data_IF_104711916055
#
_entry.id   IF_104711916055
#
_cell.length_a   1.000
_cell.length_b   1.000
_cell.length_c   1.000
_cell.angle_alpha   90.00
_cell.angle_beta   90.00
_cell.angle_gamma   90.00
#
_symmetry.space_group_name_H-M   'P 1'
#
loop_
_entity.id
_entity.type
_entity.pdbx_description
1 polymer ?
#
# COMPACT_ATOMS: atom_id res chain seq x y z
N UNK A 1 27.32 3.26 -37.20
CA UNK A 1 28.14 4.68 -37.39
C UNK A 1 27.55 5.27 -35.97
N UNK A 2 28.66 5.97 -36.06
CA UNK A 2 29.38 6.62 -34.54
C UNK A 2 28.87 8.42 -34.37
N UNK A 3 28.43 9.02 -35.54
CA UNK A 3 28.29 10.02 -35.61
C UNK A 3 26.96 10.76 -35.11
N UNK A 4 26.90 11.56 -34.68
CA UNK A 4 25.25 12.22 -34.15
C UNK A 4 24.64 12.75 -35.37
N UNK A 5 23.28 11.96 -35.49
CA UNK A 5 22.18 12.16 -36.46
C UNK A 5 20.71 12.97 -35.81
N UNK A 6 19.73 13.83 -36.70
CA UNK A 6 19.13 14.40 -36.21
C UNK A 6 18.15 13.71 -35.30
N UNK A 7 17.83 12.33 -35.65
CA UNK A 7 17.36 11.56 -35.06
C UNK A 7 17.83 11.58 -33.43
N UNK A 8 19.06 11.12 -33.15
CA UNK A 8 19.63 11.61 -31.55
C UNK A 8 19.67 12.64 -31.04
N UNK A 9 19.80 13.62 -32.01
CA UNK A 9 19.56 14.79 -31.11
C UNK A 9 18.09 15.06 -30.75
N UNK A 10 17.13 14.64 -31.40
CA UNK A 10 15.76 14.46 -30.76
C UNK A 10 15.61 13.96 -29.76
N UNK A 11 16.62 12.78 -29.80
CA UNK A 11 16.17 11.54 -28.91
C UNK A 11 16.80 12.50 -27.70
N UNK A 12 17.63 13.09 -26.99
CA UNK A 12 18.26 14.03 -26.76
C UNK A 12 17.26 14.54 -25.99
N UNK A 13 16.72 15.21 -27.02
CA UNK A 13 15.22 16.00 -26.19
C UNK A 13 14.16 15.37 -25.97
N UNK A 14 14.14 14.46 -26.35
CA UNK A 14 12.85 13.30 -25.90
C UNK A 14 13.08 12.96 -24.47
N UNK A 15 14.16 12.43 -24.36
CA UNK A 15 14.67 12.37 -22.67
C UNK A 15 14.35 13.43 -21.82
N UNK A 16 14.88 14.43 -22.46
CA UNK A 16 14.40 15.74 -21.14
C UNK A 16 12.58 15.58 -21.15
N UNK A 17 11.91 15.29 -22.32
CA UNK A 17 10.56 15.26 -21.82
C UNK A 17 9.48 14.26 -21.53
N UNK A 18 10.51 12.93 -21.04
CA UNK A 18 10.01 11.44 -21.01
C UNK A 18 10.80 11.68 -19.14
N UNK A 19 11.69 13.07 -18.79
CA UNK A 19 12.32 13.00 -17.29
C UNK A 19 11.44 13.99 -16.86
N UNK A 20 10.59 15.02 -17.28
CA UNK A 20 9.61 15.99 -17.24
C UNK A 20 10.44 16.99 -16.69
N UNK A 21 11.23 17.32 -17.73
CA UNK A 21 12.58 18.31 -17.02
C UNK A 21 11.63 19.75 -17.80
N UNK A 22 11.35 19.56 -19.34
CA UNK A 22 10.78 20.27 -19.75
C UNK A 22 9.38 20.91 -19.23
N UNK A 23 8.13 19.77 -18.88
CA UNK A 23 6.96 20.08 -18.02
C UNK A 23 7.55 20.65 -17.01
N UNK A 24 8.47 20.47 -15.93
CA UNK A 24 9.07 21.16 -15.12
C UNK A 24 9.60 22.68 -14.68
N UNK A 25 10.02 23.36 -16.10
CA UNK A 25 10.39 24.53 -16.57
C UNK A 25 9.12 25.00 -16.32
N UNK A 26 8.59 24.66 -16.89
CA UNK A 26 6.70 25.48 -17.19
C UNK A 26 6.16 25.74 -15.87
N UNK A 27 6.32 24.89 -14.61
CA UNK A 27 6.18 25.04 -13.13
C UNK A 27 6.92 26.46 -12.44
N UNK A 28 8.23 26.24 -12.57
CA UNK A 28 9.11 26.84 -11.88
C UNK A 28 9.52 28.48 -12.31
N UNK A 29 9.10 28.44 -13.93
CA UNK A 29 9.56 29.58 -14.63
C UNK A 29 10.76 29.60 -15.27
N UNK A 30 11.50 28.20 -14.59
CA UNK A 30 13.04 28.10 -15.12
C UNK A 30 13.51 28.36 -16.48
N UNK A 31 14.36 28.73 -17.18
CA UNK A 31 14.41 29.55 -18.69
C UNK A 31 15.57 28.60 -18.85
N UNK A 32 15.35 27.19 -19.57
CA UNK A 32 16.31 26.42 -20.38
C UNK A 32 16.98 26.85 -21.55
N UNK A 33 16.06 27.87 -22.28
CA UNK A 33 16.83 28.40 -23.40
C UNK A 33 16.84 29.61 -23.78
N UNK A 34 18.39 29.38 -24.88
CA UNK A 34 18.77 28.46 -25.76
C UNK A 34 19.24 27.17 -25.25
N UNK A 35 19.02 26.14 -25.76
CA UNK A 35 19.18 24.76 -25.17
C UNK A 35 20.61 24.28 -25.73
N UNK A 36 22.06 23.38 -25.32
CA UNK A 36 22.86 22.87 -26.08
C UNK A 36 22.39 21.74 -26.24
N UNK A 37 22.54 21.00 -27.45
CA UNK A 37 22.68 19.54 -27.53
C UNK A 37 23.96 19.05 -27.89
N UNK A 38 24.40 17.68 -27.44
CA UNK A 38 25.37 17.29 -27.73
C UNK A 38 25.87 16.46 -29.02
N UNK A 39 26.35 17.22 -29.76
CA UNK A 39 26.61 16.97 -31.22
C UNK A 39 28.14 16.18 -30.94
N UNK A 40 28.26 14.39 -31.88
CA UNK A 40 29.69 13.71 -31.91
C UNK A 40 29.76 13.99 -33.21
N UNK A 41 30.42 14.83 -33.37
CA UNK A 41 31.29 14.47 -34.95
C UNK A 41 32.17 13.69 -35.34
N UNK A 42 32.80 13.47 -36.21
CA UNK A 42 33.84 12.50 -37.25
C UNK A 42 35.15 12.62 -36.45
N UNK A 43 36.11 11.49 -36.43
CA UNK A 43 37.31 11.65 -36.17
C UNK A 43 38.10 11.91 -37.52
N UNK A 44 39.24 12.60 -37.16
CA UNK A 44 40.07 12.76 -38.38
C UNK A 44 40.41 11.66 -39.83
N UNK A 45 40.52 10.59 -38.87
CA UNK A 45 40.30 9.12 -39.77
C UNK A 45 39.01 9.40 -41.01
N UNK A 46 37.90 9.76 -40.23
CA UNK A 46 36.85 9.76 -40.86
C UNK A 46 37.05 11.09 -41.94
N UNK A 47 37.54 12.09 -41.78
CA UNK A 47 37.43 13.22 -42.66
C UNK A 47 38.56 12.60 -43.68
N UNK A 48 39.64 11.82 -43.49
CA UNK A 48 40.16 11.67 -44.90
C UNK A 48 39.69 10.05 -45.47
N UNK A 49 39.35 9.00 -44.73
CA UNK A 49 38.44 7.64 -45.56
C UNK A 49 37.37 8.34 -45.93
N UNK A 50 36.30 9.37 -45.29
CA UNK A 50 34.89 9.25 -45.88
C UNK A 50 34.08 10.48 -45.89
N UNK A 51 35.09 11.26 -46.87
CA UNK A 51 34.76 12.65 -47.03
C UNK A 51 33.77 13.31 -47.25
N UNK A 52 32.93 12.06 -48.30
CA UNK A 52 31.31 12.48 -48.59
C UNK A 52 30.39 12.43 -48.14
N UNK A 53 30.31 10.92 -47.00
CA UNK A 53 29.98 10.92 -46.36
C UNK A 53 29.32 11.81 -44.90
N UNK A 54 31.04 12.29 -44.63
CA UNK A 54 31.15 13.76 -43.33
C UNK A 54 30.22 15.31 -44.22
N UNK A 55 30.17 15.07 -45.60
CA UNK A 55 29.37 15.96 -46.03
C UNK A 55 28.01 16.04 -45.89
N UNK A 56 27.44 15.28 -46.56
CA UNK A 56 26.06 14.41 -46.61
C UNK A 56 25.24 14.67 -44.75
N UNK A 57 26.60 14.27 -43.81
CA UNK A 57 25.99 14.25 -42.72
C UNK A 57 25.90 15.54 -42.49
N UNK A 58 27.09 16.66 -42.37
CA UNK A 58 27.18 17.63 -42.09
C UNK A 58 25.53 18.93 -42.60
N UNK A 59 25.44 18.60 -43.85
CA UNK A 59 24.53 18.90 -44.61
C UNK A 59 22.60 18.65 -44.01
N UNK A 60 23.17 17.60 -43.27
CA UNK A 60 21.61 16.37 -43.07
C UNK A 60 21.34 17.52 -41.90
N UNK A 61 22.74 17.51 -40.79
CA UNK A 61 22.34 18.59 -39.53
C UNK A 61 22.07 19.85 -39.71
N UNK A 62 22.45 20.37 -40.78
CA UNK A 62 22.36 22.24 -41.13
C UNK A 62 20.92 22.21 -41.87
N UNK A 63 20.30 21.32 -42.08
CA UNK A 63 18.91 21.16 -42.85
C UNK A 63 17.78 20.85 -42.10
N UNK A 64 18.03 20.36 -40.68
CA UNK A 64 17.49 20.04 -39.75
C UNK A 64 16.73 21.30 -39.24
N UNK A 65 15.38 21.57 -39.32
CA UNK A 65 14.84 22.73 -38.62
C UNK A 65 14.14 21.82 -37.47
N UNK A 66 14.33 22.79 -36.06
CA UNK A 66 14.61 23.73 -35.64
C UNK A 66 16.13 23.94 -35.16
N UNK A 67 16.91 23.01 -35.64
CA UNK A 67 18.46 22.87 -35.36
C UNK A 67 19.34 24.23 -35.48
N UNK A 68 19.86 24.85 -34.55
CA UNK A 68 21.20 26.08 -34.99
C UNK A 68 22.24 25.51 -34.91
N UNK A 69 23.29 25.01 -35.82
CA UNK A 69 24.24 24.27 -35.65
C UNK A 69 25.51 25.48 -35.30
N UNK A 70 26.48 24.99 -33.94
CA UNK A 70 27.45 25.54 -33.78
C UNK A 70 28.70 25.03 -34.60
N UNK A 71 29.32 25.47 -35.22
CA UNK A 71 30.78 25.04 -36.26
C UNK A 71 31.73 25.28 -35.68
N UNK A 72 32.87 24.98 -35.98
CA UNK A 72 34.30 24.54 -35.23
C UNK A 72 34.78 24.08 -36.73
N UNK A 73 35.98 25.44 -36.99
CA UNK A 73 36.98 24.96 -37.41
C UNK A 73 38.31 23.86 -37.12
N UNK A 74 38.71 22.91 -38.17
CA UNK A 74 39.31 21.84 -37.51
C UNK A 74 40.56 21.91 -38.92
N UNK A 75 41.84 22.10 -38.23
CA UNK A 75 43.13 21.84 -39.57
C UNK A 75 43.52 20.47 -39.70
N UNK A 76 43.00 20.13 -41.13
CA UNK A 76 42.96 18.51 -41.14
C UNK A 76 44.76 18.53 -42.38
N UNK A 77 45.42 17.83 -42.13
CA UNK A 77 46.84 17.57 -42.44
C UNK A 77 46.70 17.68 -44.29
N UNK A 78 45.90 16.57 -44.10
CA UNK A 78 45.20 16.59 -46.04
C UNK A 78 44.37 17.14 -46.71
N UNK A 79 43.05 17.71 -46.20
CA UNK A 79 42.01 18.51 -46.60
C UNK A 79 42.35 20.18 -46.05
N UNK A 80 43.14 20.61 -45.45
CA UNK A 80 43.18 22.33 -45.00
C UNK A 80 42.32 22.03 -44.24
N UNK A 81 41.90 23.56 -44.35
CA UNK A 81 40.77 23.78 -42.84
C UNK A 81 39.51 23.28 -43.36
N UNK A 82 38.68 23.02 -42.49
CA UNK A 82 37.69 22.27 -42.75
C UNK A 82 36.59 22.44 -41.64
N UNK A 83 35.41 22.89 -41.77
CA UNK A 83 34.42 23.67 -40.81
C UNK A 83 32.88 22.22 -40.48
N UNK A 84 33.46 21.60 -39.09
CA UNK A 84 32.46 20.79 -38.88
C UNK A 84 31.62 21.36 -38.11
N UNK A 85 30.86 20.51 -37.42
CA UNK A 85 29.17 20.42 -36.82
C UNK A 85 30.09 20.02 -35.24
N UNK A 86 30.14 21.35 -34.05
CA UNK A 86 30.63 20.55 -32.89
C UNK A 86 29.66 21.05 -32.13
N UNK A 87 28.45 21.10 -32.19
CA UNK A 87 26.87 21.54 -31.51
C UNK A 87 25.88 21.72 -31.88
N UNK A 88 24.80 21.36 -31.44
CA UNK A 88 23.14 21.64 -31.61
C UNK A 88 22.59 22.66 -31.06
N UNK A 89 22.21 23.88 -31.00
CA UNK A 89 21.47 24.45 -30.23
C UNK A 89 19.83 24.79 -31.03
N UNK A 90 18.85 24.42 -29.76
CA UNK A 90 17.51 24.95 -29.69
C UNK A 90 17.28 26.12 -28.91
N UNK A 91 16.77 27.23 -29.84
CA UNK A 91 16.45 28.25 -29.43
C UNK A 91 15.62 28.86 -29.03
N UNK A 92 14.60 28.14 -28.67
CA UNK A 92 13.31 28.06 -28.21
C UNK A 92 12.44 27.36 -27.01
N UNK A 93 11.66 27.30 -26.27
CA UNK A 93 10.71 26.03 -25.81
C UNK A 93 9.53 25.85 -27.05
N UNK A 94 9.20 26.61 -27.86
CA UNK A 94 8.51 26.35 -28.55
C UNK A 94 8.85 25.63 -30.15
N UNK A 95 10.06 25.78 -30.15
CA UNK A 95 10.78 24.72 -31.37
C UNK A 95 10.98 23.41 -30.71
N UNK A 96 11.70 23.19 -29.36
CA UNK A 96 11.78 22.18 -29.17
C UNK A 96 10.33 21.39 -28.87
N UNK A 97 9.28 21.70 -28.37
CA UNK A 97 7.87 21.33 -28.51
C UNK A 97 7.30 20.78 -29.93
N UNK A 98 7.50 21.50 -31.04
CA UNK A 98 7.13 21.86 -32.29
C UNK A 98 7.79 20.61 -32.94
N UNK A 99 9.24 20.31 -32.52
CA UNK A 99 9.98 19.67 -33.05
C UNK A 99 10.00 17.81 -32.19
N UNK A 100 9.55 17.91 -31.40
CA UNK A 100 8.95 16.51 -30.52
C UNK A 100 7.59 16.83 -30.76
N UNK A 101 6.37 17.03 -31.33
CA UNK A 101 5.61 17.15 -31.83
C UNK A 101 4.76 16.94 -30.21
N UNK A 102 5.29 17.42 -29.07
CA UNK A 102 4.49 17.37 -27.65
C UNK A 102 3.82 18.89 -27.68
N UNK A 103 3.35 19.61 -28.32
CA UNK A 103 2.87 21.15 -28.43
C UNK A 103 1.46 20.67 -27.38
N UNK A 104 0.41 19.75 -27.61
CA UNK A 104 -0.91 19.61 -27.30
C UNK A 104 -0.80 18.85 -25.38
N UNK A 105 0.24 18.38 -25.69
CA UNK A 105 0.45 18.47 -24.07
C UNK A 105 1.02 19.50 -23.63
N UNK A 106 1.73 19.99 -24.08
CA UNK A 106 2.24 21.05 -23.24
C UNK A 106 0.78 22.51 -23.15
N UNK A 107 0.28 22.51 -24.07
CA UNK A 107 -1.14 23.35 -23.82
C UNK A 107 -1.65 22.52 -22.43
N UNK A 108 -2.02 21.23 -22.52
CA UNK A 108 -2.95 20.55 -21.36
C UNK A 108 -2.13 20.78 -19.95
N UNK A 109 -0.57 20.30 -19.81
CA UNK A 109 -0.11 20.53 -18.64
C UNK A 109 -0.37 22.09 -18.36
N UNK A 110 0.08 23.04 -19.09
CA UNK A 110 -0.34 24.44 -18.91
C UNK A 110 -1.62 24.89 -17.93
N UNK A 111 -2.66 24.29 -18.77
CA UNK A 111 -3.53 24.44 -17.84
C UNK A 111 -3.73 23.97 -17.04
N UNK A 112 -3.25 23.14 -16.48
CA UNK A 112 -3.32 22.31 -15.23
C UNK A 112 -2.08 23.43 -14.02
N UNK A 113 -1.24 23.76 -15.15
CA UNK A 113 -0.53 24.27 -13.91
C UNK A 113 -1.24 26.09 -13.32
N UNK A 114 -1.88 26.58 -14.34
CA UNK A 114 -2.73 27.57 -14.37
C UNK A 114 -3.79 27.74 -13.45
N UNK A 115 -4.40 26.69 -13.15
CA UNK A 115 -5.76 26.36 -12.82
C UNK A 115 -5.37 25.63 -11.35
N UNK A 116 -4.04 25.40 -11.06
CA UNK A 116 -3.74 25.36 -9.79
C UNK A 116 -3.28 26.27 -8.66
N UNK A 117 -2.44 27.10 -10.21
CA UNK A 117 -2.15 28.42 -9.63
C UNK A 117 -3.25 29.27 -9.18
N UNK A 118 -4.45 29.16 -9.62
CA UNK A 118 -5.54 29.73 -9.38
C UNK A 118 -6.39 29.58 -7.91
N UNK A 119 -6.67 28.08 -8.14
CA UNK A 119 -7.00 27.69 -6.90
C UNK A 119 -6.62 27.15 -6.13
N UNK A 120 -5.40 26.19 -6.00
CA UNK A 120 -4.71 26.25 -4.91
C UNK A 120 -3.10 26.17 -4.72
N UNK A 121 -2.43 27.47 -5.02
CA UNK A 121 -1.09 27.55 -5.50
C UNK A 121 -0.11 26.84 -4.68
N UNK A 122 -0.33 26.20 -3.30
CA UNK A 122 0.16 25.09 -2.50
C UNK A 122 1.04 24.05 -3.10
N UNK A 123 -0.31 23.75 -4.05
CA UNK A 123 0.10 22.44 -4.94
C UNK A 123 0.80 22.14 -5.92
N UNK A 124 1.54 23.79 -6.34
CA UNK A 124 2.25 23.36 -7.35
C UNK A 124 3.85 22.60 -7.64
N UNK A 125 4.45 22.52 -6.17
CA UNK A 125 5.24 21.76 -5.74
C UNK A 125 5.01 20.18 -6.74
N UNK A 126 4.07 20.23 -6.47
CA UNK A 126 3.54 18.31 -6.88
C UNK A 126 3.49 18.84 -8.71
N UNK A 127 3.01 19.76 -8.94
CA UNK A 127 3.20 18.99 -10.58
C UNK A 127 4.57 19.32 -10.66
N UNK A 128 5.56 19.96 -9.85
CA UNK A 128 6.82 20.33 -10.62
C UNK A 128 7.77 19.03 -10.37
N UNK A 129 7.68 18.49 -9.10
CA UNK A 129 7.73 17.20 -9.05
C UNK A 129 7.09 15.74 -9.26
N UNK A 130 5.93 16.29 -10.03
CA UNK A 130 5.12 14.95 -10.59
C UNK A 130 4.68 14.94 -12.39
N UNK A 131 5.33 16.08 -13.13
CA UNK A 131 4.76 16.82 -14.14
C UNK A 131 3.67 16.14 -15.72
N UNK A 132 4.33 14.42 -15.23
CA UNK A 132 4.10 13.43 -16.01
C UNK A 132 2.63 13.04 -15.55
N UNK A 133 2.44 12.82 -14.18
CA UNK A 133 1.92 11.81 -13.74
C UNK A 133 0.47 13.15 -13.88
N UNK A 134 1.21 13.95 -13.66
CA UNK A 134 0.03 15.37 -13.66
C UNK A 134 -1.21 15.22 -14.97
N UNK A 135 -0.33 15.13 -16.02
CA UNK A 135 -0.95 15.07 -17.78
C UNK A 135 -1.90 13.73 -17.68
N UNK A 136 -1.40 12.42 -16.85
CA UNK A 136 -2.27 11.12 -16.88
C UNK A 136 -3.33 11.46 -16.51
N UNK A 137 -3.39 12.70 -14.92
CA UNK A 137 -4.33 12.87 -14.66
C UNK A 137 -5.21 13.85 -14.97
N UNK A 138 -4.95 14.94 -16.06
CA UNK A 138 -5.79 16.19 -16.89
C UNK A 138 -7.45 16.14 -16.43
N UNK A 139 -7.94 14.64 -16.75
CA UNK A 139 -9.65 14.85 -16.31
C UNK A 139 -9.90 14.72 -15.02
N UNK A 140 -9.39 14.17 -14.42
CA UNK A 140 -9.26 14.11 -12.66
C UNK A 140 -8.87 15.41 -12.02
N UNK A 141 -8.28 16.25 -12.67
CA UNK A 141 -7.81 17.21 -11.79
C UNK A 141 -8.72 17.79 -11.17
N UNK A 142 -9.75 18.63 -12.02
CA UNK A 142 -10.28 19.44 -10.93
C UNK A 142 -11.15 19.03 -9.74
N UNK A 143 -11.58 17.58 -10.10
CA UNK A 143 -11.96 16.60 -8.72
C UNK A 143 -10.83 16.99 -8.15
N UNK A 144 -9.56 16.44 -8.01
CA UNK A 144 -8.74 16.38 -6.97
C UNK A 144 -8.13 17.80 -6.23
N UNK A 145 -8.21 18.81 -6.94
CA UNK A 145 -8.27 19.87 -6.25
C UNK A 145 -9.11 20.31 -5.42
N UNK A 146 -10.63 20.36 -6.05
CA UNK A 146 -11.92 20.64 -5.19
C UNK A 146 -11.54 19.35 -3.79
N UNK A 147 -11.26 17.99 -3.99
CA UNK A 147 -11.04 17.21 -2.61
C UNK A 147 -9.98 18.01 -1.60
N UNK A 148 -9.43 18.34 -2.36
CA UNK A 148 -8.38 19.43 -1.22
C UNK A 148 -8.45 20.31 -0.99
N UNK A 149 -9.47 21.68 -1.45
CA UNK A 149 -9.77 22.31 -0.98
C UNK A 149 -11.24 22.10 -0.10
N UNK A 150 -11.99 20.93 -0.28
CA UNK A 150 -13.01 20.62 0.84
C UNK A 150 -12.49 20.41 2.41
N UNK A 151 -11.30 19.50 1.79
CA UNK A 151 -10.81 19.29 3.40
C UNK A 151 -10.02 20.47 3.87
N UNK A 152 -9.49 21.40 3.54
CA UNK A 152 -8.82 22.50 3.63
C UNK A 152 -10.03 23.60 4.94
N UNK A 153 -11.13 23.28 4.42
CA UNK A 153 -12.34 23.87 4.89
C UNK A 153 -12.83 23.56 5.65
N UNK A 154 -12.54 21.99 5.83
CA UNK A 154 -13.28 20.74 6.91
C UNK A 154 -11.90 19.73 7.49
N UNK A 155 -11.42 20.87 8.27
CA UNK A 155 -10.13 20.34 8.62
C UNK A 155 -10.56 18.67 9.66
N UNK A 156 -9.94 17.70 9.40
CA UNK A 156 -10.67 16.41 10.22
C UNK A 156 -11.87 16.48 10.34
N UNK A 157 -12.85 15.93 9.65
CA UNK A 157 -14.13 16.16 9.09
C UNK A 157 -15.09 15.36 10.22
N UNK A 158 -14.37 13.76 11.12
CA UNK A 158 -14.96 13.22 11.60
C UNK A 158 -16.04 12.12 10.93
N UNK A 159 -15.95 12.24 9.66
CA UNK A 159 -16.74 11.55 8.74
C UNK A 159 -16.21 10.72 7.34
N UNK A 160 -17.34 9.44 6.95
CA UNK A 160 -16.46 9.02 5.87
C UNK A 160 -16.61 9.33 4.60
N UNK A 161 -15.38 9.13 4.04
CA UNK A 161 -15.58 9.60 2.74
C UNK A 161 -16.45 9.40 1.86
N UNK A 162 -17.26 8.74 2.06
CA UNK A 162 -18.34 9.03 1.17
C UNK A 162 -19.26 9.90 1.34
N UNK A 163 -19.30 10.44 2.69
CA UNK A 163 -19.89 11.29 2.65
C UNK A 163 -19.59 13.13 2.29
N UNK A 164 -18.49 13.19 1.53
CA UNK A 164 -18.00 14.65 0.69
C UNK A 164 -19.01 14.68 -0.07
N UNK A 165 -19.66 15.58 -0.09
CA UNK A 165 -21.02 15.93 -0.80
C UNK A 165 -19.86 16.82 -1.61
N UNK A 166 -19.04 16.39 -2.86
CA UNK A 166 -18.45 16.98 -3.81
C UNK A 166 -18.88 16.24 -5.32
N UNK A 167 -18.91 17.00 -5.95
CA UNK A 167 -19.70 17.04 -7.61
C UNK A 167 -18.72 15.86 -8.37
N UNK A 168 -19.24 14.62 -8.83
CA UNK A 168 -18.54 13.72 -9.17
C UNK A 168 -17.21 13.13 -8.80
N UNK A 169 -17.14 13.18 -7.82
CA UNK A 169 -16.30 12.71 -6.03
C UNK A 169 -17.20 11.58 -5.49
N UNK A 170 -17.28 9.96 -5.85
CA UNK A 170 -17.57 9.27 -5.00
C UNK A 170 -16.37 8.19 -4.62
N UNK A 171 -16.64 7.58 -3.70
CA UNK A 171 -15.49 6.66 -2.70
C UNK A 171 -14.75 5.57 -4.02
N UNK A 172 -15.21 5.39 -4.84
CA UNK A 172 -14.17 4.85 -5.87
C UNK A 172 -13.05 5.55 -6.53
N UNK A 173 -13.33 7.31 -6.45
CA UNK A 173 -12.39 7.95 -7.13
C UNK A 173 -11.79 7.97 -5.87
N UNK A 174 -12.22 8.48 -4.67
CA UNK A 174 -11.30 8.83 -3.33
C UNK A 174 -10.24 7.43 -3.41
N UNK A 175 -10.42 6.00 -3.16
CA UNK A 175 -10.32 5.40 -3.49
C UNK A 175 -9.09 4.50 -4.90
N UNK A 176 -9.37 5.17 -5.53
CA UNK A 176 -8.20 5.13 -6.97
C UNK A 176 -7.05 6.14 -6.98
N UNK A 177 -7.25 7.06 -6.15
CA UNK A 177 -6.33 8.45 -6.17
C UNK A 177 -5.93 8.87 -5.01
N UNK A 178 -5.87 7.99 -3.79
CA UNK A 178 -5.85 7.90 -2.34
C UNK A 178 -3.61 8.17 -2.29
N UNK A 179 -3.23 7.27 -3.18
CA UNK A 179 -2.03 7.85 -2.95
C UNK A 179 -1.36 9.71 -3.44
N UNK A 180 -2.25 9.60 -4.50
CA UNK A 180 -2.34 11.48 -5.18
C UNK A 180 -2.45 12.79 -4.03
N UNK A 181 -3.93 11.70 -3.63
CA UNK A 181 -4.70 12.70 -2.83
C UNK A 181 -3.97 12.86 -1.69
N UNK A 182 -2.80 12.13 -0.62
CA UNK A 182 -2.12 12.18 0.12
C UNK A 182 -1.13 12.70 0.18
N UNK A 183 -0.86 13.10 -1.09
CA UNK A 183 0.90 13.96 -1.43
C UNK A 183 0.41 15.01 -1.87
N UNK A 184 -0.71 15.73 -2.77
CA UNK A 184 -2.13 16.60 -2.41
C UNK A 184 -2.17 17.39 -0.72
N UNK A 185 -2.74 16.73 -0.14
CA UNK A 185 -2.98 16.84 1.10
C UNK A 185 -2.02 17.47 2.04
N UNK A 186 -1.10 16.69 1.82
CA UNK A 186 0.01 16.94 2.90
C UNK A 186 0.85 18.34 2.18
N UNK A 187 0.83 18.61 1.18
CA UNK A 187 0.92 19.96 0.78
C UNK A 187 0.01 21.20 0.82
N UNK A 188 -0.99 20.68 0.99
CA UNK A 188 -2.04 21.57 0.52
C UNK A 188 -3.21 22.16 2.48
N UNK A 189 -2.66 21.35 3.55
CA UNK A 189 -3.14 21.69 4.72
C UNK A 189 -1.92 22.08 5.69
N UNK A 190 -2.79 22.48 6.38
CA UNK A 190 -1.66 23.13 7.66
C UNK A 190 -1.42 21.53 8.29
N UNK A 191 -0.24 21.65 8.88
CA UNK A 191 0.12 20.39 9.81
C UNK A 191 -0.38 20.12 11.12
N UNK A 192 -1.27 20.79 12.06
CA UNK A 192 -2.47 20.49 12.97
C UNK A 192 -3.16 19.60 12.26
N UNK A 193 -3.66 19.73 10.76
CA UNK A 193 -4.90 19.09 10.06
C UNK A 193 -4.06 17.26 9.50
N UNK A 194 -2.86 17.64 9.61
CA UNK A 194 -2.71 16.02 9.20
C UNK A 194 -1.74 15.06 10.14
N UNK A 195 -2.40 14.13 10.72
CA UNK A 195 -1.77 13.43 11.82
C UNK A 195 -0.62 12.52 11.01
N UNK A 196 0.93 12.77 11.40
CA UNK A 196 2.03 12.32 10.86
C UNK A 196 2.43 11.33 10.68
N UNK A 197 1.29 10.46 12.25
CA UNK A 197 2.14 9.05 12.58
C UNK A 197 1.28 8.31 11.97
N UNK A 198 0.21 8.80 11.31
CA UNK A 198 -0.74 7.74 10.33
C UNK A 198 0.06 8.08 8.76
N UNK A 199 0.63 6.49 8.40
CA UNK A 199 1.77 6.77 7.13
C UNK A 199 1.15 5.32 6.15
N UNK A 200 1.00 5.58 4.99
CA UNK A 200 0.40 4.35 3.87
C UNK A 200 -0.80 4.86 3.53
N UNK A 201 -1.26 4.32 2.83
CA UNK A 201 -2.28 4.05 2.03
C UNK A 201 -4.03 4.01 3.08
N UNK A 202 -3.50 2.58 3.63
CA UNK A 202 -4.16 2.11 4.36
C UNK A 202 -5.08 2.65 5.79
N UNK A 203 -3.99 3.88 6.57
CA UNK A 203 -4.23 4.91 7.23
C UNK A 203 -4.56 6.01 6.83
N UNK A 204 -5.32 6.08 5.37
CA UNK A 204 -5.44 7.30 4.62
C UNK A 204 -6.55 8.42 5.36
N UNK A 205 -7.57 7.46 5.46
CA UNK A 205 -8.81 8.44 6.22
C UNK A 205 -8.35 8.88 7.58
N UNK A 206 -7.97 8.10 8.57
CA UNK A 206 -7.29 8.19 10.21
C UNK A 206 -6.34 9.72 9.87
N UNK A 207 -5.34 9.41 8.79
CA UNK A 207 -4.33 10.73 8.94
C UNK A 207 -4.67 12.36 8.38
N UNK A 208 -6.25 12.29 8.10
CA UNK A 208 -6.97 13.11 7.56
C UNK A 208 -8.09 13.62 8.15
N UNK A 209 -7.93 12.81 9.07
CA UNK A 209 -9.26 12.89 10.30
C UNK A 209 -10.92 12.65 9.46
N UNK A 210 -10.54 11.55 8.69
CA UNK A 210 -11.62 10.66 8.47
C UNK A 210 -12.07 9.36 9.44
N UNK A 211 -13.59 9.24 9.15
CA UNK A 211 -13.67 8.10 9.75
C UNK A 211 -13.07 6.56 8.57
N UNK A 212 -12.63 5.50 9.24
CA UNK A 212 -12.35 4.55 8.65
C UNK A 212 -13.58 3.25 9.25
N UNK A 213 -13.72 2.45 8.19
CA UNK A 213 -14.61 1.08 8.74
C UNK A 213 -14.42 0.88 9.79
N UNK A 214 -14.94 0.54 11.18
CA UNK A 214 -15.23 -0.08 12.04
C UNK A 214 -14.65 -1.65 12.14
N UNK A 215 -13.41 -1.87 12.92
CA UNK A 215 -12.99 -3.38 13.70
C UNK A 215 -14.41 -4.02 13.41
N UNK A 216 -14.93 -5.32 13.52
CA UNK A 216 -16.02 -5.63 13.54
C UNK A 216 -15.63 -7.79 14.07
N UNK A 217 -16.72 -7.46 15.21
CA UNK A 217 -16.21 -8.92 15.75
C UNK A 217 -17.71 -9.70 15.85
N UNK A 218 -17.69 -10.67 15.12
CA UNK A 218 -18.60 -11.98 15.70
C UNK A 218 -18.26 -12.94 16.42
N UNK A 219 -18.95 -13.02 17.14
CA UNK A 219 -19.40 -13.99 17.90
C UNK A 219 -20.62 -14.57 17.97
N UNK A 220 -20.62 -15.90 19.10
CA UNK A 220 -21.91 -16.67 18.61
C UNK A 220 -22.08 -17.06 20.27
N UNK A 221 -23.58 -17.02 20.90
CA UNK A 221 -24.34 -17.59 21.87
C UNK A 221 -23.73 -18.91 22.03
N UNK A 222 -23.12 -19.54 23.15
CA UNK A 222 -23.61 -21.19 23.07
C UNK A 222 -24.34 -21.44 24.13
N UNK A 223 -24.58 -20.47 24.39
CA UNK A 223 -25.58 -20.82 25.80
C UNK A 223 -27.47 -20.49 25.75
N UNK A 224 -27.91 -21.16 25.61
CA UNK A 224 -29.44 -21.24 25.21
C UNK A 224 -30.30 -20.56 26.20
N UNK A 225 -29.24 -20.63 27.24
CA UNK A 225 -30.59 -19.33 28.42
C UNK A 225 -29.93 -17.64 28.20
N UNK A 226 -29.10 -17.34 27.04
CA UNK A 226 -28.38 -16.72 27.43
C UNK A 226 -29.24 -15.54 26.27
N UNK A 227 -29.54 -15.20 26.11
CA UNK A 227 -30.91 -14.03 25.60
C UNK A 227 -30.06 -12.47 24.91
N UNK A 228 -28.86 -12.67 24.16
CA UNK A 228 -28.57 -11.50 23.92
C UNK A 228 -28.86 -10.91 22.62
N UNK A 229 -29.71 -11.45 21.55
CA UNK A 229 -30.57 -10.83 20.81
C UNK A 229 -32.39 -11.30 21.01
N UNK A 230 -33.25 -10.61 21.15
CA UNK A 230 -34.54 -10.84 21.80
C UNK A 230 -35.19 -11.83 20.40
N UNK A 231 -35.76 -13.23 20.99
CA UNK A 231 -36.37 -13.55 20.06
C UNK A 231 -35.73 -14.83 19.15
N UNK A 232 -34.46 -14.96 19.48
CA UNK A 232 -33.29 -15.72 18.98
C UNK A 232 -32.81 -16.59 20.19
N UNK A 233 -32.34 -17.96 19.67
CA UNK A 233 -31.93 -18.90 20.66
C UNK A 233 -30.19 -19.28 20.22
N UNK A 234 -29.20 -18.78 20.84
CA UNK A 234 -27.87 -19.07 20.39
C UNK A 234 -27.35 -18.52 19.04
N UNK A 235 -27.73 -17.01 18.76
CA UNK A 235 -27.45 -16.10 17.52
C UNK A 235 -25.92 -16.14 17.45
N UNK A 236 -25.92 -15.38 16.22
CA UNK A 236 -24.52 -15.88 15.12
C UNK A 236 -24.31 -14.05 15.11
N UNK A 237 -23.99 -13.64 15.41
CA UNK A 237 -23.82 -12.42 15.83
C UNK A 237 -22.34 -11.19 15.57
N UNK A 238 -22.72 -10.45 14.75
CA UNK A 238 -21.51 -9.06 14.46
C UNK A 238 -21.79 -7.68 14.90
N UNK A 239 -21.05 -7.25 16.07
CA UNK A 239 -21.29 -5.87 16.34
C UNK A 239 -19.82 -5.26 15.75
N UNK A 240 -19.75 -3.91 15.50
CA UNK A 240 -18.55 -3.06 15.93
C UNK A 240 -17.78 -3.65 17.26
N UNK A 241 -16.57 -2.97 17.64
CA UNK A 241 -15.70 -3.38 18.55
C UNK A 241 -16.15 -2.13 19.55
N UNK A 242 -17.01 -1.25 19.43
CA UNK A 242 -17.32 -0.40 20.29
C UNK A 242 -18.35 -0.83 21.02
N UNK A 243 -19.39 -1.52 19.86
CA UNK A 243 -20.53 -2.24 20.77
C UNK A 243 -20.52 -3.42 21.43
N UNK A 244 -19.44 -3.74 20.99
CA UNK A 244 -18.88 -5.23 21.49
C UNK A 244 -18.28 -4.83 22.81
N UNK A 245 -17.66 -3.84 22.75
CA UNK A 245 -17.04 -3.77 24.46
C UNK A 245 -17.92 -3.42 25.51
N UNK A 246 -19.05 -2.39 24.58
CA UNK A 246 -20.24 -2.22 25.57
C UNK A 246 -21.31 -3.49 26.40
N UNK A 247 -20.87 -4.63 25.39
CA UNK A 247 -21.78 -5.59 25.31
C UNK A 247 -21.80 -6.57 27.40
N UNK A 248 -23.11 -6.15 27.47
CA UNK A 248 -23.50 -6.80 28.43
C UNK A 248 -24.45 -7.65 28.99
N UNK A 249 -23.50 -8.92 28.93
CA UNK A 249 -23.98 -10.46 28.95
C UNK A 249 -23.36 -10.96 30.00
N UNK A 250 -24.08 -11.88 30.69
CA UNK A 250 -23.66 -12.78 31.90
C UNK A 250 -22.77 -14.13 31.28
N UNK A 251 -21.71 -14.12 30.85
CA UNK A 251 -20.86 -15.26 30.41
C UNK A 251 -19.25 -15.67 31.00
N UNK A 252 -19.34 -16.34 31.69
CA UNK A 252 -18.01 -17.03 32.24
C UNK A 252 -17.18 -17.94 31.78
N UNK A 253 -17.82 -18.09 30.17
CA UNK A 253 -16.15 -18.31 29.17
C UNK A 253 -16.37 -17.89 27.91
N UNK A 254 -15.24 -17.80 27.31
CA UNK A 254 -15.11 -17.45 25.73
C UNK A 254 -13.87 -18.38 25.31
N UNK A 255 -14.61 -19.50 24.21
CA UNK A 255 -13.94 -19.83 23.13
C UNK A 255 -13.70 -18.78 22.65
N UNK A 256 -12.05 -18.45 21.64
CA UNK A 256 -11.85 -18.22 20.77
C UNK A 256 -11.22 -18.65 19.41
N UNK A 257 -11.65 -18.74 18.31
CA UNK A 257 -11.50 -19.99 17.45
C UNK A 257 -10.96 -19.05 15.92
N UNK A 258 -9.98 -19.10 14.99
CA UNK A 258 -9.94 -18.52 13.92
C UNK A 258 -10.32 -19.48 12.64
N UNK A 259 -11.28 -21.03 12.93
CA UNK A 259 -11.50 -21.27 11.69
C UNK A 259 -12.77 -21.49 11.67
N UNK A 260 -13.84 -20.60 10.71
CA UNK A 260 -15.10 -20.68 10.55
C UNK A 260 -16.22 -21.95 11.13
N UNK A 261 -15.23 -23.02 10.18
CA UNK A 261 -15.89 -24.45 10.50
C UNK A 261 -16.39 -24.34 11.99
N UNK A 262 -15.07 -24.77 12.78
CA UNK A 262 -14.91 -24.76 14.20
C UNK A 262 -16.03 -24.27 14.77
N UNK A 263 -15.84 -22.72 14.63
CA UNK A 263 -16.93 -21.26 15.21
C UNK A 263 -18.10 -22.01 15.29
N UNK A 264 -18.62 -22.09 13.82
CA UNK A 264 -20.06 -22.56 13.50
C UNK A 264 -20.22 -24.54 14.09
N UNK A 265 -19.30 -25.30 14.47
CA UNK A 265 -19.58 -26.47 15.01
C UNK A 265 -19.78 -26.45 16.86
N UNK A 266 -19.03 -25.59 17.13
CA UNK A 266 -18.86 -25.72 18.39
C UNK A 266 -20.18 -25.99 19.00
N UNK A 267 -20.36 -26.94 20.21
CA UNK A 267 -21.81 -27.33 20.23
C UNK A 267 -22.39 -26.17 21.54
N UNK A 268 -23.53 -26.47 22.29
CA UNK A 268 -24.29 -25.35 23.01
C UNK A 268 -23.32 -25.77 24.18
N UNK A 269 -22.85 -24.48 24.90
CA UNK A 269 -22.08 -24.65 26.49
C UNK A 269 -22.96 -23.75 27.26
N UNK A 270 -23.11 -24.17 28.10
CA UNK A 270 -23.51 -23.51 29.64
C UNK A 270 -22.80 -22.23 29.76
N UNK A 271 -23.29 -20.87 30.13
CA UNK A 271 -22.41 -19.67 30.00
C UNK A 271 -21.44 -19.10 29.26
N UNK A 272 -21.45 -19.77 28.37
CA UNK A 272 -20.52 -19.53 27.18
C UNK A 272 -21.03 -18.98 26.27
N UNK A 273 -19.70 -18.46 25.16
CA UNK A 273 -19.65 -17.64 23.65
C UNK A 273 -18.50 -18.38 23.09
N UNK A 274 -18.53 -18.22 21.62
CA UNK A 274 -17.92 -18.39 20.80
C UNK A 274 -17.46 -17.04 20.06
N UNK A 275 -15.94 -16.45 19.76
CA UNK A 275 -15.87 -15.56 18.88
C UNK A 275 -15.04 -15.89 18.22
N UNK A 276 -15.06 -15.13 16.65
CA UNK A 276 -14.30 -16.09 15.82
C UNK A 276 -13.20 -14.73 15.16
N UNK A 277 -12.01 -15.48 15.49
CA UNK A 277 -10.74 -14.71 15.54
C UNK A 277 -10.71 -14.54 13.59
N UNK A 278 -10.74 -13.83 13.41
CA UNK A 278 -11.02 -13.43 11.78
C UNK A 278 -9.72 -12.84 11.17
N UNK A 279 -8.72 -12.54 12.00
CA UNK A 279 -7.37 -11.98 11.81
C UNK A 279 -7.56 -10.51 12.06
N UNK A 280 -8.63 -9.90 13.04
CA UNK A 280 -8.24 -8.79 13.62
C UNK A 280 -7.27 -8.53 13.91
N UNK A 281 -6.65 -7.48 14.34
CA UNK A 281 -5.81 -7.37 15.63
C UNK A 281 -6.42 -7.35 16.55
N UNK A 282 -5.85 -8.31 17.74
CA UNK A 282 -6.44 -8.20 18.97
C UNK A 282 -6.41 -6.71 19.59
N UNK A 283 -6.33 -5.59 19.26
CA UNK A 283 -6.26 -4.32 19.55
C UNK A 283 -8.03 -4.01 19.36
N UNK A 284 -8.39 -4.36 18.65
CA UNK A 284 -10.15 -4.28 18.56
C UNK A 284 -10.63 -4.78 19.78
N UNK A 285 -10.52 -6.15 20.36
CA UNK A 285 -11.26 -7.15 21.03
C UNK A 285 -10.08 -6.80 22.50
N UNK A 286 -9.39 -5.84 23.08
CA UNK A 286 -8.70 -5.81 23.83
C UNK A 286 -10.02 -4.23 24.39
N UNK A 287 -10.30 -3.86 23.71
CA UNK A 287 -11.68 -2.61 24.14
C UNK A 287 -12.47 -3.61 25.05
N UNK A 288 -12.92 -4.53 24.97
CA UNK A 288 -13.99 -5.22 25.66
C UNK A 288 -13.02 -5.47 27.19
N UNK A 289 -12.95 -5.03 27.49
CA UNK A 289 -12.55 -4.77 29.20
C UNK A 289 -13.23 -6.10 29.94
N UNK A 290 -14.89 -6.09 29.62
CA UNK A 290 -15.38 -7.28 30.42
C UNK A 290 -15.33 -8.93 29.98
N UNK A 291 -13.92 -9.05 28.93
CA UNK A 291 -13.29 -10.21 29.03
C UNK A 291 -12.46 -10.36 30.14
N UNK A 292 -12.01 -9.90 30.85
CA UNK A 292 -10.94 -9.84 31.51
C UNK A 292 -11.88 -10.54 33.14
N UNK A 293 -12.82 -10.73 33.30
CA UNK A 293 -13.83 -11.78 34.10
C UNK A 293 -14.01 -12.50 33.71
N UNK A 294 -13.54 -13.12 32.24
CA UNK A 294 -14.60 -14.61 31.96
C UNK A 294 -13.31 -15.58 31.39
N UNK A 295 -13.28 -17.04 32.14
CA UNK A 295 -12.33 -17.46 31.61
C UNK A 295 -11.92 -17.50 30.08
N UNK A 296 -11.12 -17.15 29.19
CA UNK A 296 -10.74 -17.38 27.73
C UNK A 296 -9.72 -18.42 27.27
N UNK A 297 -10.43 -19.77 26.56
CA UNK A 297 -10.34 -20.49 26.06
C UNK A 297 -9.84 -20.24 24.12
N UNK A 298 -8.37 -19.94 23.62
CA UNK A 298 -7.91 -20.23 22.64
C UNK A 298 -7.60 -21.17 21.59
N UNK A 299 -8.14 -21.68 20.54
CA UNK A 299 -8.60 -22.67 20.03
C UNK A 299 -7.98 -22.02 18.49
N UNK A 300 -6.46 -22.58 18.32
CA UNK A 300 -5.08 -22.42 16.88
C UNK A 300 -5.28 -23.94 16.76
N UNK A 301 -4.35 -23.14 15.45
CA UNK A 301 -3.81 -24.62 14.74
C UNK A 301 -2.53 -24.97 15.72
N UNK A 302 -1.89 -26.13 15.70
CA UNK A 302 -0.96 -26.98 16.02
C UNK A 302 0.43 -26.50 15.43
N UNK A 303 0.82 -25.33 15.45
CA UNK A 303 1.87 -24.91 14.51
C UNK A 303 2.67 -23.65 15.19
N UNK A 304 3.98 -22.73 14.46
CA UNK A 304 4.53 -22.27 14.82
C UNK A 304 3.75 -20.50 14.63
N UNK A 305 2.37 -20.44 13.69
CA UNK A 305 1.81 -19.69 13.69
C UNK A 305 0.59 -19.49 14.97
N UNK A 306 -0.10 -20.32 15.09
CA UNK A 306 -1.02 -20.71 15.99
C UNK A 306 -0.53 -20.20 17.69
N UNK A 307 0.83 -20.91 17.94
CA UNK A 307 1.54 -20.23 18.83
C UNK A 307 1.80 -19.15 19.13
N UNK A 308 2.57 -18.26 18.03
CA UNK A 308 2.83 -16.82 17.89
C UNK A 308 1.34 -16.22 17.49
N UNK A 309 0.01 -16.30 17.32
CA UNK A 309 -1.26 -15.87 17.65
C UNK A 309 -1.73 -16.08 19.36
N UNK A 310 -1.50 -16.96 19.92
CA UNK A 310 -1.67 -17.15 21.18
C UNK A 310 -0.89 -16.31 22.03
N UNK A 311 0.39 -16.32 21.62
CA UNK A 311 1.59 -15.18 22.50
C UNK A 311 1.00 -13.91 22.41
N UNK A 312 0.45 -13.42 21.37
CA UNK A 312 -0.26 -12.00 20.67
C UNK A 312 -1.57 -11.51 21.49
N UNK A 313 -2.00 -12.78 22.04
CA UNK A 313 -3.48 -12.77 22.54
C UNK A 313 -3.43 -12.61 24.12
N UNK A 314 -2.09 -13.38 24.64
CA UNK A 314 -1.23 -13.21 25.80
C UNK A 314 -0.99 -12.13 25.98
N UNK A 315 -0.43 -11.18 25.02
CA UNK A 315 0.18 -9.85 25.48
C UNK A 315 -1.47 -9.07 26.41
N UNK A 316 -2.56 -9.18 25.37
CA UNK A 316 -3.85 -8.66 25.56
C UNK A 316 -4.50 -8.86 27.10
N UNK A 317 -4.70 -10.42 26.82
CA UNK A 317 -5.46 -11.10 28.06
C UNK A 317 -4.43 -12.23 28.62
N UNK A 318 -3.75 -11.93 29.39
CA UNK A 318 -2.38 -12.99 30.06
C UNK A 318 -3.01 -14.10 30.78
N UNK A 319 -4.65 -14.16 31.08
CA UNK A 319 -5.29 -15.30 31.45
C UNK A 319 -5.48 -16.00 30.66
N UNK A 320 -5.51 -15.94 29.06
CA UNK A 320 -5.79 -16.98 28.33
C UNK A 320 -5.45 -17.98 28.36
N UNK A 321 -5.87 -19.50 28.26
CA UNK A 321 -5.32 -20.59 28.20
C UNK A 321 -5.93 -21.39 26.53
N UNK A 322 -5.00 -22.04 26.53
CA UNK A 322 -4.84 -22.90 24.76
C UNK A 322 -5.83 -24.38 24.98
N UNK A 323 -6.58 -24.39 24.34
CA UNK A 323 -7.56 -25.45 23.94
C UNK A 323 -7.51 -26.42 22.92
N UNK A 324 -7.07 -27.34 23.28
CA UNK A 324 -6.71 -28.84 22.00
C UNK A 324 -5.20 -28.20 21.25
N UNK A 325 -4.67 -27.05 22.05
CA UNK A 325 -2.99 -27.05 21.16
C UNK A 325 -2.23 -27.87 22.22
N UNK A 326 -2.31 -28.48 22.46
CA UNK A 326 -1.57 -29.62 23.72
C UNK A 326 -0.84 -31.20 23.07
N UNK A 327 0.31 -31.95 23.61
CA UNK A 327 0.93 -32.61 22.89
C UNK A 327 0.10 -33.63 22.83
N UNK A 328 -0.98 -34.00 23.47
CA UNK A 328 -1.79 -35.11 23.76
C UNK A 328 -2.60 -35.17 22.32
N UNK A 329 -3.02 -33.45 22.01
CA UNK A 329 -3.94 -33.25 20.76
C UNK A 329 -3.26 -33.88 19.89
N UNK A 330 -2.30 -33.14 19.78
CA UNK A 330 -1.39 -33.54 18.39
C UNK A 330 -0.72 -35.10 18.38
N UNK A 331 -0.62 -35.87 19.04
CA UNK A 331 -0.05 -37.16 19.29
C UNK A 331 -1.63 -38.46 18.91
N UNK A 332 -2.87 -37.65 19.54
CA UNK A 332 -3.76 -38.68 18.74
C UNK A 332 -4.35 -38.67 17.45
N UNK A 333 -3.45 -37.46 17.09
CA UNK A 333 -4.04 -36.94 15.38
C UNK A 333 -2.75 -36.93 14.29
N UNK A 334 -2.31 -37.67 14.56
CA UNK A 334 -0.60 -38.43 13.55
C UNK A 334 -1.23 -38.45 12.61
N UNK A 335 -2.38 -39.01 12.10
CA UNK A 335 -2.68 -39.67 10.78
C UNK A 335 -3.02 -38.11 10.05
N UNK A 336 -3.75 -37.12 10.56
CA UNK A 336 -4.44 -36.01 9.95
C UNK A 336 -3.08 -35.08 9.92
N UNK A 337 -1.80 -34.72 10.26
CA UNK A 337 -0.52 -34.01 10.30
C UNK A 337 -0.38 -33.51 8.79
N UNK A 338 -0.20 -32.31 8.66
CA UNK A 338 -0.01 -31.63 7.55
C UNK A 338 1.82 -30.78 7.49
N UNK A 339 2.12 -29.87 6.59
CA UNK A 339 3.01 -29.16 6.44
C UNK A 339 2.49 -27.82 6.53
N UNK A 340 3.54 -27.25 7.27
CA UNK A 340 3.97 -25.56 6.97
C UNK A 340 4.62 -25.12 6.21
N UNK A 341 4.86 -24.36 5.56
CA UNK A 341 5.12 -24.26 4.18
C UNK A 341 6.79 -22.86 4.83
N UNK A 342 5.94 -22.05 5.57
CA UNK A 342 6.96 -20.82 6.11
C UNK A 342 6.42 -20.99 7.53
N UNK A 343 7.25 -21.65 8.60
CA UNK A 343 7.54 -21.75 9.69
C UNK A 343 7.64 -20.42 10.74
N UNK A 344 6.91 -20.09 11.44
CA UNK A 344 7.44 -18.89 12.18
C UNK A 344 8.44 -19.20 13.50
N UNK A 345 9.67 -18.77 13.66
CA UNK A 345 10.78 -18.97 14.66
C UNK A 345 11.33 -18.01 15.64
N UNK A 346 10.49 -16.82 15.60
CA UNK A 346 10.25 -15.96 16.93
C UNK A 346 10.75 -16.56 17.91
N UNK A 347 11.14 -15.65 19.23
CA UNK A 347 10.92 -16.57 20.41
C UNK A 347 9.69 -15.83 21.20
N UNK A 348 8.83 -16.57 21.52
CA UNK A 348 7.11 -16.88 22.55
C UNK A 348 7.67 -16.50 24.04
N UNK A 349 7.20 -15.46 24.20
CA UNK A 349 7.69 -15.14 26.10
C UNK A 349 6.15 -15.34 26.56
N UNK A 350 4.99 -15.54 26.22
CA UNK A 350 3.56 -15.65 27.20
C UNK A 350 3.57 -17.04 26.94
N UNK A 351 4.17 -18.29 26.49
CA UNK A 351 3.83 -19.52 26.56
C UNK A 351 4.14 -20.05 27.58
N UNK A 352 3.48 -21.24 28.38
CA UNK A 352 3.12 -22.04 28.95
C UNK A 352 4.46 -22.58 28.80
N UNK A 353 5.21 -23.51 30.19
CA UNK A 353 6.48 -24.34 29.66
C UNK A 353 5.81 -26.20 28.86
N UNK A 354 4.48 -26.08 28.73
CA UNK A 354 3.87 -27.20 28.19
C UNK A 354 3.90 -26.89 26.61
N UNK A 355 3.19 -25.44 26.40
CA UNK A 355 3.05 -24.96 25.14
C UNK A 355 4.37 -24.91 24.79
N UNK A 356 5.45 -23.71 25.20
CA UNK A 356 6.47 -23.86 24.81
C UNK A 356 7.88 -25.32 24.52
N UNK A 357 7.32 -25.93 25.22
CA UNK A 357 8.13 -27.40 24.40
C UNK A 357 7.53 -27.68 23.37
N UNK A 358 6.24 -28.07 23.10
CA UNK A 358 5.70 -28.17 21.82
C UNK A 358 6.08 -27.00 20.79
N UNK A 359 5.99 -26.09 21.19
CA UNK A 359 6.14 -24.79 20.11
C UNK A 359 7.81 -25.12 19.21
N UNK A 360 9.02 -25.77 20.73
CA UNK A 360 10.36 -25.68 20.12
C UNK A 360 10.40 -26.97 19.61
N UNK A 361 9.53 -27.87 19.59
CA UNK A 361 9.83 -29.13 19.38
C UNK A 361 9.22 -29.02 18.05
N UNK A 362 8.09 -28.53 17.43
CA UNK A 362 7.59 -27.93 16.02
C UNK A 362 8.75 -27.15 15.46
N UNK A 363 8.91 -25.43 16.09
CA UNK A 363 10.12 -24.50 15.37
C UNK A 363 11.29 -25.45 15.02
N UNK A 364 11.52 -26.08 15.40
CA UNK A 364 13.31 -27.21 15.52
C UNK A 364 13.24 -28.21 14.77
N UNK A 365 11.91 -28.60 14.29
CA UNK A 365 11.30 -29.59 13.71
C UNK A 365 12.15 -30.91 14.39
N UNK A 366 11.98 -31.30 15.51
CA UNK A 366 12.39 -32.61 16.30
C UNK A 366 11.20 -33.60 16.24
N UNK A 367 10.34 -33.22 15.91
CA UNK A 367 9.27 -33.95 15.52
C UNK A 367 9.18 -34.63 14.05
N UNK A 368 8.65 -33.38 13.11
CA UNK A 368 9.02 -33.96 12.01
C UNK A 368 9.38 -32.56 10.92
N UNK A 369 9.65 -32.58 9.79
CA UNK A 369 10.26 -31.15 9.37
C UNK A 369 8.70 -30.71 8.62
N UNK A 370 8.54 -29.13 9.34
CA UNK A 370 7.40 -28.25 8.90
C UNK A 370 6.02 -28.93 9.46
N UNK A 371 6.12 -29.58 10.75
CA UNK A 371 5.00 -30.32 10.97
C UNK A 371 3.82 -28.93 11.32
N UNK A 372 2.48 -29.37 11.53
CA UNK A 372 1.23 -28.56 11.39
C UNK A 372 0.23 -29.56 11.50
N UNK A 373 -0.70 -29.09 12.43
CA UNK A 373 -1.60 -30.36 12.90
C UNK A 373 -3.24 -28.97 12.77
N UNK A 374 -4.03 -28.83 11.44
CA UNK A 374 -5.08 -27.99 11.31
C UNK A 374 -6.03 -27.73 12.28
N UNK A 375 -6.52 -27.35 13.37
CA UNK A 375 -7.69 -27.32 13.66
C UNK A 375 -8.81 -28.43 13.73
N UNK A 376 -9.08 -28.15 12.16
CA UNK A 376 -10.17 -28.80 11.67
C UNK A 376 -10.35 -30.35 11.52
N UNK A 377 -8.80 -30.81 12.00
CA UNK A 377 -8.63 -32.00 11.69
C UNK A 377 -8.82 -32.93 13.34
N UNK A 378 -9.21 -32.38 13.93
CA UNK A 378 -9.08 -32.20 14.91
C UNK A 378 -10.71 -33.39 15.41
N UNK A 379 -10.30 -34.58 15.73
CA UNK A 379 -11.76 -35.47 15.50
C UNK A 379 -12.75 -34.64 16.52
N UNK A 380 -13.89 -34.64 16.02
CA UNK A 380 -15.20 -33.95 17.07
C UNK A 380 -15.75 -34.65 18.33
N UNK A 381 -15.42 -35.54 18.13
CA UNK A 381 -15.30 -36.27 19.63
C UNK A 381 -14.40 -36.17 20.92
N UNK A 382 -12.81 -36.32 20.28
CA UNK A 382 -12.09 -34.94 21.27
C UNK A 382 -11.90 -33.93 21.52
N UNK A 383 -13.23 -32.71 20.67
CA UNK A 383 -13.46 -31.80 20.58
C UNK A 383 -14.64 -32.23 22.12
N UNK A 384 -15.54 -32.36 21.83
CA UNK A 384 -16.36 -32.85 22.69
C UNK A 384 -15.99 -33.30 24.09
N UNK A 385 -15.03 -34.33 24.30
CA UNK A 385 -14.39 -35.01 25.61
C UNK A 385 -14.14 -33.57 26.27
N UNK A 386 -12.73 -33.05 25.57
CA UNK A 386 -11.85 -31.79 26.38
C UNK A 386 -13.49 -30.52 26.83
N UNK A 387 -14.24 -30.63 25.92
CA UNK A 387 -15.21 -29.21 26.43
C UNK A 387 -15.88 -30.22 27.83
N UNK A 388 -16.19 -31.47 27.49
CA UNK A 388 -17.11 -32.22 28.83
C UNK A 388 -15.95 -31.79 30.15
N UNK A 389 -14.58 -32.00 29.90
CA UNK A 389 -14.08 -31.94 30.71
C UNK A 389 -13.92 -30.83 31.57
N UNK A 390 -13.73 -29.38 30.43
CA UNK A 390 -13.77 -28.70 31.00
C UNK A 390 -14.93 -27.93 32.24
N UNK A 391 -16.33 -28.34 31.70
CA UNK A 391 -17.48 -27.88 32.25
C UNK A 391 -17.32 -28.97 33.78
N UNK A 392 -16.68 -29.82 33.89
CA UNK A 392 -16.58 -30.32 35.09
C UNK A 392 -15.86 -30.07 36.39
N UNK A 393 -14.76 -29.03 35.75
CA UNK A 393 -13.92 -28.23 36.55
C UNK A 393 -14.11 -27.02 37.17
N UNK A 394 -15.42 -26.36 36.93
CA UNK A 394 -16.17 -25.38 37.61
C UNK A 394 -17.52 -25.66 38.31
#
# INVERSE_FOLDING_TARGET
>A
MMWTTPKELKAQLARLWERGELLRDGVTGNNRFPLRLAVKGPASADITERFDAVRVWATELANTSPLRLEWQEVRHRVQGLQRIPSGGWIDSMDDALGWLGRRREWNRFSSLVEMTRLQNPSLLPWLEKRPLQALELEEEWPRLLAVVEWVRRHPRPAIYLRQVDLPGVHSKFVERHRTVLAELLDLGLLADAVDTAKTGVAQFAARYGFLDKPARIRFRILDPSIHAVAGTSCPDVTLDAGSFSHLAIEVRRVFITENETNFLALPNIPGAIAIFGSGYGWGALAQARWLERCAIHYWGDIDTHGFAILDQLRHHFGHVESFLMDRASLDAHVAFWGREEKPQRGDLHRLTQEELRLYDDLRDNRIREGLRLEQEHLSFGWVRERIDQLLQQD
#
